data_IF_552517501160
#
_entry.id   IF_552517501160
#
_cell.length_a   1.000
_cell.length_b   1.000
_cell.length_c   1.000
_cell.angle_alpha   90.00
_cell.angle_beta   90.00
_cell.angle_gamma   90.00
#
_symmetry.space_group_name_H-M   'P 1'
#
loop_
_entity.id
_entity.type
_entity.pdbx_description
1 polymer ?
#
# COMPACT_ATOMS: atom_id res chain seq x y z
N UNK A 1 -10.15 -43.23 13.14
CA UNK A 1 -10.22 -42.37 12.05
C UNK A 1 -10.96 -41.07 12.17
N UNK A 2 -9.73 -40.14 13.00
CA UNK A 2 -10.56 -38.64 12.97
C UNK A 2 -8.71 -37.86 13.70
N UNK A 3 -8.19 -37.06 13.02
CA UNK A 3 -8.06 -36.61 11.71
C UNK A 3 -6.87 -35.61 11.47
N UNK A 4 -6.46 -35.64 10.26
CA UNK A 4 -5.63 -34.75 9.86
C UNK A 4 -5.54 -33.68 9.54
N UNK A 5 -7.18 -33.16 10.22
CA UNK A 5 -7.34 -32.13 9.87
C UNK A 5 -6.83 -31.09 11.39
N UNK A 6 -6.41 -31.36 12.26
CA UNK A 6 -6.58 -30.80 13.39
C UNK A 6 -5.30 -29.74 13.88
N UNK A 7 -3.74 -30.51 12.54
CA UNK A 7 -2.73 -29.62 12.36
C UNK A 7 -2.93 -28.16 11.56
N UNK A 8 -3.93 -28.29 11.12
CA UNK A 8 -4.24 -26.61 10.46
C UNK A 8 -5.27 -26.07 11.22
N UNK A 9 -5.72 -26.40 12.35
CA UNK A 9 -6.67 -25.37 13.20
C UNK A 9 -5.92 -24.59 14.38
N UNK A 10 -4.44 -24.95 14.20
CA UNK A 10 -3.83 -23.51 15.18
C UNK A 10 -4.16 -22.98 15.08
N UNK A 11 -4.74 -22.05 15.97
CA UNK A 11 -5.21 -20.57 16.06
C UNK A 11 -4.11 -19.60 16.17
N UNK A 12 -3.72 -19.44 15.25
CA UNK A 12 -2.31 -18.55 15.05
C UNK A 12 -2.92 -17.44 15.87
N UNK A 13 -2.33 -16.60 17.24
CA UNK A 13 -3.31 -15.33 17.44
C UNK A 13 -3.37 -14.04 16.40
N UNK A 14 -4.87 -14.04 15.93
CA UNK A 14 -5.17 -13.42 14.85
C UNK A 14 -5.04 -11.70 15.14
N UNK A 15 -5.05 -11.48 16.59
CA UNK A 15 -4.69 -10.36 16.83
C UNK A 15 -3.06 -9.88 17.19
N UNK A 16 -2.89 -10.63 17.29
CA UNK A 16 -0.96 -10.66 17.06
C UNK A 16 -0.18 -10.45 15.45
N UNK A 17 -0.94 -11.03 14.86
CA UNK A 17 -1.42 -10.95 13.00
C UNK A 17 -1.81 -9.47 12.57
N UNK A 18 -2.72 -9.13 13.21
CA UNK A 18 -3.33 -7.75 12.81
C UNK A 18 -2.18 -7.02 12.97
N UNK A 19 -1.82 -6.95 14.38
CA UNK A 19 -1.08 -5.53 15.04
C UNK A 19 0.41 -6.05 13.89
N UNK A 20 1.01 -6.78 13.77
CA UNK A 20 2.04 -7.14 12.78
C UNK A 20 1.87 -6.26 11.24
N UNK A 21 0.40 -6.69 10.72
CA UNK A 21 0.19 -6.33 9.27
C UNK A 21 -0.53 -4.71 9.56
N UNK A 22 -0.90 -4.33 10.65
CA UNK A 22 -0.53 -2.73 10.75
C UNK A 22 0.60 -1.94 10.70
N UNK A 23 1.30 -2.55 11.77
CA UNK A 23 3.04 -2.12 11.90
C UNK A 23 3.66 -2.26 10.15
N UNK A 24 3.57 -3.29 9.58
CA UNK A 24 3.93 -3.25 8.38
C UNK A 24 3.21 -2.37 7.21
N UNK A 25 1.68 -2.32 7.06
CA UNK A 25 1.30 -1.33 6.20
C UNK A 25 1.87 0.36 6.19
N UNK A 26 1.74 0.39 8.13
CA UNK A 26 2.30 1.96 8.26
C UNK A 26 3.97 2.17 7.78
N UNK A 27 4.67 1.18 7.72
CA UNK A 27 6.17 0.90 7.02
C UNK A 27 5.86 1.01 5.33
N UNK A 28 5.70 0.28 5.21
CA UNK A 28 5.36 0.52 3.61
C UNK A 28 4.76 1.82 3.28
N UNK A 29 3.50 2.50 3.62
CA UNK A 29 3.43 3.79 3.40
C UNK A 29 4.52 4.92 3.03
N UNK A 30 5.21 4.91 4.34
CA UNK A 30 6.62 5.46 4.77
C UNK A 30 7.41 5.74 3.38
N UNK A 31 7.05 4.29 3.04
CA UNK A 31 8.32 3.81 1.82
C UNK A 31 7.75 4.20 0.46
N UNK A 32 6.34 4.38 0.48
CA UNK A 32 5.56 4.42 -0.93
C UNK A 32 5.96 5.69 -1.42
N UNK A 33 5.96 7.20 0.01
CA UNK A 33 5.95 8.67 0.20
C UNK A 33 7.68 9.03 -0.33
N UNK A 34 8.09 8.18 0.17
CA UNK A 34 9.42 8.51 -0.27
C UNK A 34 9.95 7.95 -1.48
N UNK A 35 9.06 7.10 -1.96
CA UNK A 35 9.82 6.80 -3.48
C UNK A 35 8.36 7.27 -4.19
N UNK A 36 7.91 8.13 -4.01
CA UNK A 36 6.83 8.82 -4.92
C UNK A 36 7.60 10.21 -4.81
N UNK A 37 8.16 11.07 -3.90
CA UNK A 37 9.31 11.98 -4.42
C UNK A 37 10.59 11.87 -4.69
N UNK A 38 11.26 10.56 -4.63
CA UNK A 38 12.13 10.46 -6.11
C UNK A 38 11.74 10.30 -7.29
N UNK A 39 10.94 9.24 -7.53
CA UNK A 39 10.20 9.49 -8.66
C UNK A 39 10.15 10.62 -9.95
N UNK A 40 9.33 11.54 -9.05
CA UNK A 40 9.03 13.03 -9.36
C UNK A 40 10.40 13.83 -9.74
N UNK A 41 11.12 13.26 -9.01
CA UNK A 41 12.87 14.12 -8.91
C UNK A 41 13.20 13.85 -10.05
N UNK A 42 12.98 12.19 -10.25
CA UNK A 42 13.68 11.84 -11.71
C UNK A 42 12.96 12.14 -12.89
N UNK A 43 12.18 12.08 -12.86
CA UNK A 43 10.73 12.43 -14.35
C UNK A 43 11.58 14.32 -14.01
N UNK A 44 11.50 15.13 -13.62
CA UNK A 44 12.10 16.46 -13.77
C UNK A 44 13.58 16.60 -14.55
N UNK A 45 14.05 15.94 -13.47
CA UNK A 45 15.75 15.24 -14.05
C UNK A 45 15.78 14.92 -16.00
N UNK A 46 14.61 13.80 -16.11
CA UNK A 46 15.14 13.36 -17.29
C UNK A 46 14.07 14.65 -18.13
N UNK A 47 13.03 15.72 -17.40
CA UNK A 47 12.97 16.60 -18.62
C UNK A 47 13.77 17.57 -18.60
N UNK A 48 14.32 17.68 -18.24
CA UNK A 48 15.50 18.51 -18.08
C UNK A 48 16.95 18.33 -19.20
N UNK A 49 17.26 16.87 -19.13
CA UNK A 49 18.11 16.46 -19.79
C UNK A 49 17.10 16.32 -21.21
N UNK A 50 16.21 15.61 -21.31
CA UNK A 50 15.23 16.26 -22.30
C UNK A 50 15.55 17.71 -23.47
N UNK A 51 14.93 18.48 -22.50
CA UNK A 51 15.29 19.90 -23.11
C UNK A 51 16.57 20.15 -23.49
N UNK A 52 17.29 20.00 -22.55
CA UNK A 52 18.91 20.53 -22.76
C UNK A 52 19.45 19.96 -24.50
N UNK A 53 18.90 18.54 -24.85
CA UNK A 53 19.12 17.54 -25.43
C UNK A 53 18.51 17.93 -26.64
N UNK A 54 17.18 18.27 -26.99
CA UNK A 54 16.31 18.34 -28.00
C UNK A 54 16.71 19.18 -28.87
N UNK A 55 17.44 19.85 -28.77
CA UNK A 55 18.49 20.78 -30.69
C UNK A 55 19.41 19.94 -30.65
N UNK A 56 20.55 19.66 -29.66
CA UNK A 56 21.62 19.20 -30.57
C UNK A 56 21.60 17.72 -30.59
N UNK A 57 20.89 16.53 -29.35
CA UNK A 57 20.79 15.40 -29.64
C UNK A 57 19.24 14.80 -29.50
N UNK A 58 18.75 14.74 -30.83
CA UNK A 58 17.61 14.28 -30.69
C UNK A 58 17.30 12.46 -30.35
N UNK A 59 18.59 11.61 -30.74
CA UNK A 59 17.82 10.56 -29.87
C UNK A 59 18.41 10.19 -28.33
N UNK A 60 18.76 10.88 -27.66
CA UNK A 60 19.46 11.27 -26.20
C UNK A 60 18.14 12.03 -25.66
N UNK A 61 17.46 13.07 -26.56
CA UNK A 61 16.19 13.41 -26.20
C UNK A 61 15.31 12.36 -25.90
N UNK A 62 14.74 11.60 -26.85
CA UNK A 62 13.71 10.61 -27.62
C UNK A 62 13.63 9.24 -26.17
N UNK A 63 15.37 9.18 -25.84
CA UNK A 63 15.48 8.08 -24.80
C UNK A 63 14.84 8.77 -23.32
N UNK A 64 15.74 9.81 -23.28
CA UNK A 64 15.03 10.98 -21.59
C UNK A 64 13.37 11.12 -21.89
N UNK A 65 12.56 10.97 -23.25
CA UNK A 65 11.38 10.79 -22.71
C UNK A 65 10.98 9.40 -22.61
N UNK A 66 11.38 8.19 -23.02
CA UNK A 66 10.95 7.45 -22.87
C UNK A 66 11.08 6.71 -21.67
N UNK A 67 12.16 7.51 -20.66
CA UNK A 67 12.83 6.91 -19.18
C UNK A 67 11.63 7.77 -18.63
N UNK A 68 11.36 8.85 -18.75
CA UNK A 68 9.87 9.90 -17.84
C UNK A 68 9.03 8.76 -18.07
N UNK A 69 8.34 8.83 -19.40
CA UNK A 69 7.42 7.70 -19.51
C UNK A 69 7.17 6.17 -18.56
N UNK A 70 8.53 5.74 -18.29
CA UNK A 70 8.85 4.38 -17.30
C UNK A 70 8.19 4.94 -15.97
N UNK A 71 8.69 6.37 -15.63
CA UNK A 71 8.99 6.50 -14.44
C UNK A 71 7.26 7.06 -14.41
N UNK A 72 6.41 7.83 -15.05
CA UNK A 72 5.49 8.09 -14.76
C UNK A 72 3.86 6.65 -14.30
N UNK A 73 4.63 5.79 -15.16
CA UNK A 73 4.02 4.27 -15.28
C UNK A 73 4.55 3.48 -13.55
N UNK A 74 5.52 3.91 -13.28
CA UNK A 74 6.04 3.30 -12.09
C UNK A 74 4.93 3.96 -10.77
N UNK A 75 4.90 5.68 -11.00
CA UNK A 75 4.13 6.13 -10.09
C UNK A 75 2.50 6.00 -10.20
N UNK A 76 1.97 5.57 -10.91
CA UNK A 76 0.80 5.34 -11.55
C UNK A 76 0.37 3.72 -10.58
N UNK A 77 1.75 2.83 -10.89
CA UNK A 77 1.63 1.59 -10.00
C UNK A 77 1.86 1.57 -8.43
N UNK A 78 2.32 2.97 -8.07
CA UNK A 78 2.61 3.26 -6.57
C UNK A 78 1.01 3.51 -6.03
N UNK A 79 0.57 4.46 -6.98
CA UNK A 79 -0.87 4.64 -6.57
C UNK A 79 -2.10 3.61 -6.65
N UNK A 80 -1.68 2.42 -7.31
CA UNK A 80 -2.43 1.50 -7.73
C UNK A 80 -2.05 0.66 -6.09
N UNK A 81 -0.80 0.13 -5.54
CA UNK A 81 -0.38 -0.30 -4.60
C UNK A 81 -1.38 0.31 -3.49
N UNK A 82 -1.04 1.97 -3.24
CA UNK A 82 -1.67 2.48 -1.97
C UNK A 82 -2.68 2.31 -2.16
N UNK A 83 -3.69 2.19 -2.88
CA UNK A 83 -5.19 2.16 -3.22
C UNK A 83 -5.51 0.67 -2.50
N UNK A 84 -4.70 -0.31 -2.77
CA UNK A 84 -4.70 -1.83 -2.29
C UNK A 84 -4.23 -1.85 -0.84
N UNK A 85 -3.29 -1.10 -0.26
CA UNK A 85 -3.32 -1.46 1.00
C UNK A 85 -4.27 -0.59 2.38
N UNK A 86 -5.04 0.30 1.45
CA UNK A 86 -6.37 1.23 1.77
C UNK A 86 -7.13 0.22 1.89
N UNK A 87 -7.76 -0.54 1.11
CA UNK A 87 -8.80 -1.19 0.98
C UNK A 87 -8.07 -2.73 1.98
N UNK A 88 -7.22 -3.30 1.91
CA UNK A 88 -6.72 -4.09 3.25
C UNK A 88 -6.80 -3.76 4.24
N UNK A 89 -6.10 -2.19 4.80
CA UNK A 89 -6.54 -1.73 5.86
C UNK A 89 -7.81 -1.72 6.76
N UNK A 90 -8.81 -1.51 5.80
CA UNK A 90 -10.12 -0.89 5.63
C UNK A 90 -11.03 -2.67 6.22
N UNK A 91 -10.14 -3.83 5.60
CA UNK A 91 -10.54 -5.13 5.65
C UNK A 91 -10.35 -5.55 6.73
N UNK A 92 -8.75 -5.61 6.87
CA UNK A 92 -8.28 -5.99 8.39
C UNK A 92 -8.80 -5.02 9.78
N UNK A 93 -9.45 -4.10 9.53
CA UNK A 93 -10.23 -3.69 10.81
C UNK A 93 -11.57 -4.61 10.46
N UNK A 94 -12.15 -5.19 11.17
CA UNK A 94 -13.65 -5.73 11.60
C UNK A 94 -14.14 -4.71 12.05
N UNK A 95 -14.81 -3.89 11.65
CA UNK A 95 -15.75 -2.85 12.44
C UNK A 95 -16.56 -4.25 13.56
N UNK A 96 -15.74 -3.15 14.43
CA UNK A 96 -15.83 -3.47 16.30
C UNK A 96 -17.29 -2.70 16.23
N UNK A 97 -18.79 -3.14 15.48
CA UNK A 97 -19.63 -2.32 15.98
C UNK A 97 -20.24 -2.75 17.38
N UNK A 98 -19.65 -1.77 18.27
CA UNK A 98 -20.55 -1.51 18.95
C UNK A 98 -21.86 -1.91 19.18
N UNK A 99 -21.70 -2.73 19.76
CA UNK A 99 -22.77 -3.34 20.71
C UNK A 99 -22.80 -3.38 22.16
N UNK A 100 -21.98 -2.35 22.81
CA UNK A 100 -22.24 -2.42 24.35
C UNK A 100 -23.26 -1.44 24.34
N UNK A 101 -24.37 -2.05 24.72
CA UNK A 101 -25.65 -1.67 24.81
C UNK A 101 -26.63 -2.38 24.93
N UNK A 102 -27.07 -3.49 25.79
CA UNK A 102 -28.26 -4.00 26.42
C UNK A 102 -27.69 -4.63 27.74
N UNK A 103 -27.23 -4.34 28.84
CA UNK A 103 -27.41 -4.55 30.01
C UNK A 103 -28.44 -4.42 30.68
N UNK A 104 -29.56 -5.56 30.17
CA UNK A 104 -30.90 -5.51 31.21
C UNK A 104 -30.44 -7.23 31.88
N UNK A 105 -30.28 -6.90 33.34
CA UNK A 105 -30.09 -7.64 33.95
C UNK A 105 -30.44 -6.93 35.32
N UNK A 106 -31.89 -7.47 35.91
CA UNK A 106 -32.43 -6.68 37.08
C UNK A 106 -33.72 -6.01 37.02
N UNK A 107 -34.96 -6.12 36.84
CA UNK A 107 -36.22 -5.39 37.77
C UNK A 107 -36.99 -6.78 37.42
N UNK A 108 -37.44 -7.85 38.51
CA UNK A 108 -38.03 -8.04 39.45
C UNK A 108 -39.09 -7.25 39.49
N UNK A 109 -40.19 -8.51 39.64
CA UNK A 109 -41.43 -8.58 39.72
C UNK A 109 -42.02 -9.92 38.90
#
# INVERSE_FOLDING_TARGET
MSGWLSYFTGKKDTRQTARDAIVNTRQHLAVLDKKEENLQRKIEEELKKAKANAVSNKTAATAALRRKKTYETELEKLYGQRMTLETQASCDFPTIGISTGTSLTRVSS
#
